data_IF_284469295722
#
_entry.id   IF_284469295722
#
_cell.length_a   1.000
_cell.length_b   1.000
_cell.length_c   1.000
_cell.angle_alpha   90.00
_cell.angle_beta   90.00
_cell.angle_gamma   90.00
#
_symmetry.space_group_name_H-M   'P 1'
#
loop_
_entity.id
_entity.type
_entity.pdbx_description
1 polymer ?
#
# COMPACT_ATOMS: atom_id res chain seq x y z
N UNK A 1 21.43 0.33 10.62
CA UNK A 1 20.43 -0.52 9.15
C UNK A 1 19.50 0.15 8.98
N UNK A 2 19.50 1.02 7.59
CA UNK A 2 18.62 1.35 7.14
C UNK A 2 17.62 0.85 6.56
N UNK A 3 16.07 1.85 7.31
CA UNK A 3 14.79 1.44 7.25
C UNK A 3 14.02 1.51 5.69
N UNK A 4 14.52 1.38 4.45
CA UNK A 4 14.65 0.78 3.47
C UNK A 4 13.35 0.28 3.04
N UNK A 5 11.86 0.18 2.47
CA UNK A 5 11.33 -0.66 1.46
C UNK A 5 11.64 -1.02 0.70
N UNK A 6 12.01 -2.69 0.49
CA UNK A 6 12.33 -3.47 -0.56
C UNK A 6 11.62 -2.67 -1.86
N UNK A 7 12.44 -3.06 -2.92
CA UNK A 7 11.44 -3.12 -4.47
C UNK A 7 10.13 -3.69 -4.37
N UNK A 8 10.09 -5.13 -4.39
CA UNK A 8 8.82 -5.70 -4.22
C UNK A 8 7.45 -5.22 -4.08
N UNK A 9 8.02 -4.42 -2.41
CA UNK A 9 6.39 -3.88 -1.85
C UNK A 9 6.11 -2.80 -2.56
N UNK A 10 7.38 -1.86 -3.22
CA UNK A 10 6.67 -0.70 -3.61
C UNK A 10 5.87 -0.83 -5.19
N UNK A 11 6.33 -1.90 -5.75
CA UNK A 11 6.16 -2.38 -7.09
C UNK A 11 4.43 -3.24 -6.78
N UNK A 12 4.35 -4.07 -5.83
CA UNK A 12 3.08 -4.62 -5.90
C UNK A 12 2.30 -3.70 -4.86
N UNK A 13 2.51 -2.50 -4.23
CA UNK A 13 1.66 -1.76 -3.66
C UNK A 13 0.99 -0.93 -4.95
N UNK A 14 2.51 -0.07 -5.95
CA UNK A 14 2.14 0.40 -7.02
C UNK A 14 0.87 -0.20 -8.20
N UNK A 15 0.78 -1.75 -8.03
CA UNK A 15 0.44 -2.20 -9.47
C UNK A 15 -1.02 -2.22 -8.48
N UNK A 16 -1.06 -2.64 -7.18
CA UNK A 16 -2.53 -2.48 -6.45
C UNK A 16 -3.20 -1.04 -6.52
N UNK A 17 -2.67 -0.12 -6.31
CA UNK A 17 -3.02 1.26 -6.92
C UNK A 17 -3.88 1.37 -8.30
N UNK A 18 -2.64 0.89 -9.04
CA UNK A 18 -3.03 0.93 -10.71
C UNK A 18 -4.59 0.34 -10.86
N UNK A 19 -4.33 -0.99 -10.27
CA UNK A 19 -5.61 -1.94 -10.59
C UNK A 19 -6.95 -1.24 -10.27
N UNK A 20 -6.72 -1.33 -8.82
CA UNK A 20 -8.11 -1.48 -7.53
C UNK A 20 -7.58 0.26 -6.94
N UNK A 21 -7.46 1.33 -7.48
CA UNK A 21 -6.96 2.41 -6.91
C UNK A 21 -7.62 3.15 -6.28
N UNK A 22 -9.69 2.96 -6.49
CA UNK A 22 -10.51 3.20 -6.13
C UNK A 22 -10.89 3.03 -4.49
N UNK A 23 -10.96 1.26 -4.17
CA UNK A 23 -11.13 0.18 -3.68
C UNK A 23 -9.73 0.83 -1.91
N UNK A 24 -8.49 1.99 -2.06
CA UNK A 24 -7.47 2.15 -1.38
C UNK A 24 -7.57 3.67 -1.39
N UNK A 25 -7.65 3.76 0.24
CA UNK A 25 -7.91 4.87 0.90
C UNK A 25 -6.68 5.16 2.38
N UNK A 26 -6.87 6.65 2.67
CA UNK A 26 -6.04 7.47 3.38
C UNK A 26 -6.08 6.20 4.93
N UNK A 27 -6.74 5.06 5.43
CA UNK A 27 -7.09 4.37 6.14
C UNK A 27 -6.61 3.11 6.31
N UNK A 28 -5.45 2.99 7.07
CA UNK A 28 -4.23 1.61 7.36
C UNK A 28 -5.03 0.55 7.69
N UNK A 29 -6.32 0.34 8.03
CA UNK A 29 -6.85 -0.88 8.63
C UNK A 29 -7.99 -1.51 7.53
N UNK A 30 -8.51 -0.81 7.18
CA UNK A 30 -9.09 -1.03 5.92
C UNK A 30 -8.44 -1.29 4.31
N UNK A 31 -7.31 -0.40 4.17
CA UNK A 31 -6.35 -0.97 3.29
C UNK A 31 -5.62 -2.82 3.55
N UNK A 32 -5.30 -3.03 4.84
CA UNK A 32 -4.60 -4.49 5.24
C UNK A 32 -5.68 -5.13 4.64
N UNK A 33 -6.90 -5.27 5.06
CA UNK A 33 -7.83 -6.14 4.62
C UNK A 33 -8.12 -6.01 2.98
N UNK A 34 -8.15 -4.96 2.45
CA UNK A 34 -7.99 -5.01 0.66
C UNK A 34 -6.55 -5.47 0.32
N UNK A 35 -5.54 -5.24 0.77
CA UNK A 35 -4.67 -6.25 0.37
C UNK A 35 -4.17 -7.59 0.49
N UNK A 36 -5.30 -7.97 1.53
CA UNK A 36 -5.56 -9.49 1.81
C UNK A 36 -6.15 -10.00 0.47
N UNK A 37 -7.22 -9.24 0.43
CA UNK A 37 -8.60 -9.79 -0.84
C UNK A 37 -8.01 -9.93 -2.24
N UNK A 38 -7.14 -8.67 -2.24
CA UNK A 38 -6.71 -8.47 -3.48
C UNK A 38 -4.94 -8.86 -4.06
N UNK A 39 -4.28 -9.68 -2.95
CA UNK A 39 -3.18 -10.10 -2.98
C UNK A 39 -3.22 -11.63 -2.43
N UNK A 40 -2.35 -13.02 -2.60
CA UNK A 40 -2.27 -13.63 -1.66
C UNK A 40 -0.86 -13.51 -0.58
N UNK A 41 -0.80 -12.47 0.00
CA UNK A 41 0.84 -12.21 0.51
C UNK A 41 0.47 -12.52 2.37
N UNK A 42 0.83 -13.77 2.42
CA UNK A 42 0.67 -14.86 3.62
C UNK A 42 1.36 -14.37 4.88
N UNK A 43 2.81 -13.74 4.73
CA UNK A 43 3.64 -12.86 5.67
C UNK A 43 2.58 -11.30 6.12
N UNK A 44 2.06 -11.96 7.18
CA UNK A 44 1.85 -10.41 7.80
C UNK A 44 2.95 -9.08 8.15
N UNK A 45 4.29 -9.09 7.84
CA UNK A 45 4.95 -8.14 8.21
C UNK A 45 4.84 -7.53 6.36
N UNK A 46 4.80 -8.01 5.78
CA UNK A 46 4.79 -7.67 4.20
C UNK A 46 3.30 -6.89 3.20
N UNK A 47 2.94 -8.13 4.15
CA UNK A 47 0.98 -7.16 3.77
C UNK A 47 1.23 -5.60 4.82
N UNK A 48 1.74 -5.47 5.88
CA UNK A 48 1.25 -4.24 6.88
C UNK A 48 2.43 -3.50 6.02
N UNK A 49 3.55 -3.45 5.09
CA UNK A 49 4.61 -2.98 4.69
C UNK A 49 4.05 -2.23 3.41
N UNK A 50 3.25 -2.88 2.75
CA UNK A 50 2.61 -2.46 1.36
C UNK A 50 1.18 -1.66 1.61
N UNK A 51 0.63 -1.95 2.86
CA UNK A 51 -0.65 -1.38 3.54
C UNK A 51 -0.08 -0.05 4.07
N UNK A 52 0.95 0.12 4.52
CA UNK A 52 1.65 1.25 4.74
C UNK A 52 1.93 2.30 4.11
N UNK A 53 2.40 1.77 2.46
CA UNK A 53 3.23 2.62 1.59
C UNK A 53 2.08 2.83 0.68
N UNK A 54 1.15 2.23 0.63
CA UNK A 54 -0.20 2.75 -0.28
C UNK A 54 -0.41 3.89 0.52
N UNK A 55 -0.98 3.94 2.01
CA UNK A 55 -1.26 4.75 2.56
C UNK A 55 -0.50 6.20 2.45
N UNK A 56 0.69 5.92 2.44
CA UNK A 56 1.88 7.11 2.35
C UNK A 56 1.61 7.73 1.05
N UNK A 57 1.71 6.69 -0.22
CA UNK A 57 1.25 6.89 -1.36
C UNK A 57 0.33 7.83 -1.76
N UNK A 58 -1.25 7.42 -0.92
CA UNK A 58 -2.03 8.52 -0.91
C UNK A 58 -2.12 9.83 -0.19
N UNK A 59 -1.72 9.73 0.26
CA UNK A 59 -1.20 11.01 1.20
C UNK A 59 -0.51 12.12 0.24
N UNK A 60 0.74 11.80 -0.03
CA UNK A 60 1.64 12.46 -0.79
C UNK A 60 0.84 13.37 -2.15
N UNK A 61 -0.15 11.81 -2.54
CA UNK A 61 -1.12 12.48 -4.04
C UNK A 61 -2.06 13.63 -3.59
N UNK A 62 -2.56 13.22 -2.50
CA UNK A 62 -3.72 14.26 -1.82
C UNK A 62 -2.85 15.52 -1.48
N UNK A 63 -1.67 15.82 -1.34
CA UNK A 63 -1.03 16.95 -0.82
C UNK A 63 -0.20 17.79 -2.15
N UNK A 64 -0.02 16.41 -3.45
CA UNK A 64 0.27 17.10 -4.50
C UNK A 64 -0.87 17.87 -5.34
N UNK A 65 -2.21 17.97 -5.01
CA UNK A 65 -3.05 18.34 -5.94
C UNK A 65 -3.51 19.79 -4.97
N UNK A 66 -3.04 20.16 -3.53
CA UNK A 66 -2.94 21.21 -2.64
C UNK A 66 -2.30 22.22 -3.86
#
# INVERSE_FOLDING_TARGET
>A
MGNVRPTYIKSLATQLLSDYGDAFTTDFTANKENVTKYTNVESKVIRNRVAGYIVRKLRVKANRKR
#
